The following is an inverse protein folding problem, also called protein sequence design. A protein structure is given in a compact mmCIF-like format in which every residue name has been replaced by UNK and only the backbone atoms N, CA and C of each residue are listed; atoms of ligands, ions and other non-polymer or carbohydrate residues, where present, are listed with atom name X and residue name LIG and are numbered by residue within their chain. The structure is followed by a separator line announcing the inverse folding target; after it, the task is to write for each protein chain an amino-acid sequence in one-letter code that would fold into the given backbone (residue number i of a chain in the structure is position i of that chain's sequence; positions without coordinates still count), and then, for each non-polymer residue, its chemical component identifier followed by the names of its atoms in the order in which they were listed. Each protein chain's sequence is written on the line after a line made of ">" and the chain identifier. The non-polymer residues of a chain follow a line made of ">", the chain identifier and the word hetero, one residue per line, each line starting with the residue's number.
data_IF_397615728411
#
_entry.id   IF_397615728411
#
_cell.length_a   1.000
_cell.length_b   1.000
_cell.length_c   1.000
_cell.angle_alpha   90.00
_cell.angle_beta   90.00
_cell.angle_gamma   90.00
#
_symmetry.space_group_name_H-M   'P 1'
#
loop_
_entity.id
_entity.type
_entity.pdbx_description
1 polymer ?
#
# COMPACT_ATOMS: atom_id res chain seq x y z
N UNK A 1 2.87 -0.11 23.62
CA UNK A 1 2.30 -0.30 22.69
C UNK A 1 2.56 -0.62 21.01
N UNK A 2 3.35 0.41 21.08
CA UNK A 2 4.00 0.12 19.20
C UNK A 2 4.70 -1.24 19.13
N UNK A 3 5.45 -1.90 20.09
CA UNK A 3 5.44 -2.83 19.75
C UNK A 3 4.99 -4.19 19.35
N UNK A 4 3.72 -4.38 20.31
CA UNK A 4 2.91 -5.34 19.98
C UNK A 4 1.77 -4.73 18.81
N UNK A 5 1.60 -3.57 18.07
CA UNK A 5 1.10 -3.68 17.07
C UNK A 5 2.17 -3.92 15.93
N UNK A 6 3.41 -3.71 16.00
CA UNK A 6 4.09 -4.08 15.01
C UNK A 6 4.57 -5.78 14.68
N UNK A 7 3.73 -6.13 15.81
CA UNK A 7 4.25 -7.96 15.89
C UNK A 7 2.96 -8.31 15.78
N UNK A 8 1.62 -7.68 15.42
CA UNK A 8 0.58 -8.06 15.17
C UNK A 8 -0.10 -7.60 13.69
N UNK A 9 0.44 -6.67 13.06
CA UNK A 9 0.14 -5.79 12.26
C UNK A 9 0.35 -7.05 10.81
N UNK A 10 0.99 -7.89 10.74
CA UNK A 10 1.52 -8.49 9.86
C UNK A 10 -0.03 -9.64 9.72
N UNK A 11 -0.48 -10.02 10.70
CA UNK A 11 -1.89 -11.29 10.94
C UNK A 11 -2.93 -10.45 10.57
N UNK A 12 -3.33 -8.94 10.63
CA UNK A 12 -4.37 -8.48 10.26
C UNK A 12 -4.05 -8.30 8.58
N UNK A 13 -2.95 -7.99 7.95
CA UNK A 13 -2.79 -7.97 6.45
C UNK A 13 -2.70 -8.59 5.83
N UNK A 14 -2.27 -10.59 6.47
CA UNK A 14 -2.65 -11.91 5.93
C UNK A 14 -4.02 -12.11 6.04
N UNK A 15 -5.33 -11.33 6.51
CA UNK A 15 -6.22 -12.02 6.56
C UNK A 15 -7.32 -10.94 6.28
N UNK A 16 -7.49 -11.03 4.56
CA UNK A 16 -8.73 -9.47 4.38
C UNK A 16 -9.99 -9.52 5.19
N UNK A 17 -10.60 -8.53 5.25
CA UNK A 17 -11.65 -8.04 6.18
C UNK A 17 -12.09 -6.97 4.83
N UNK A 18 -13.62 -6.86 5.23
CA UNK A 18 -14.15 -5.77 4.76
C UNK A 18 -13.88 -4.58 5.37
N UNK A 19 -13.72 -4.49 6.41
CA UNK A 19 -13.21 -3.66 7.20
C UNK A 19 -11.85 -3.45 7.07
N UNK A 20 -11.91 -2.26 7.09
CA UNK A 20 -9.91 -1.65 7.36
C UNK A 20 -9.06 -2.57 8.34
N UNK A 21 -7.59 -2.74 8.01
CA UNK A 21 -6.45 -2.99 8.47
C UNK A 21 -6.44 -2.30 10.29
N UNK A 22 -6.85 -0.64 10.26
CA UNK A 22 -6.59 0.28 11.19
C UNK A 22 -7.46 0.30 12.24
N UNK A 23 -8.52 0.23 11.50
CA UNK A 23 -10.17 -0.14 12.54
C UNK A 23 -9.88 -1.43 12.81
N UNK A 24 -9.54 -2.92 12.55
CA UNK A 24 -9.95 -4.24 13.51
C UNK A 24 -8.28 -3.65 14.31
N UNK A 25 -7.21 -3.27 14.12
CA UNK A 25 -6.20 -3.22 15.04
C UNK A 25 -6.57 -2.42 16.22
N UNK A 26 -7.47 -1.48 16.08
CA UNK A 26 -8.17 -0.49 17.24
C UNK A 26 -9.31 -1.25 17.89
N UNK A 27 -9.55 -1.84 17.06
CA UNK A 27 -10.51 -2.65 17.94
C UNK A 27 -9.94 -4.20 19.02
N UNK A 28 -8.83 -4.43 18.22
CA UNK A 28 -8.04 -5.66 19.16
C UNK A 28 -7.37 -4.80 20.20
N UNK A 29 -6.91 -3.58 20.37
CA UNK A 29 -6.38 -2.81 21.11
C UNK A 29 -7.82 -2.48 21.96
N UNK A 30 -8.58 -2.08 21.76
CA UNK A 30 -10.00 -2.39 22.95
C UNK A 30 -10.20 -3.30 23.30
N UNK A 31 -10.36 -4.36 22.95
CA UNK A 31 -11.39 -5.77 22.90
C UNK A 31 -10.77 -6.33 23.90
N UNK A 32 -8.85 -6.68 23.45
CA UNK A 32 -8.13 -6.99 24.32
C UNK A 32 -7.30 -6.51 25.43
N UNK A 33 -7.96 -5.30 25.63
CA UNK A 33 -7.30 -4.32 26.50
C UNK A 33 -5.44 -4.60 25.94
N UNK A 34 -5.20 -3.99 24.88
CA UNK A 34 -4.22 -4.29 24.63
C UNK A 34 -3.14 -5.37 25.04
N UNK A 35 -3.81 -6.77 24.76
CA UNK A 35 -3.40 -8.02 25.32
C UNK A 35 -3.35 -8.24 26.31
N UNK A 36 -3.91 -7.82 27.41
CA UNK A 36 -4.05 -7.85 28.92
C UNK A 36 -4.99 -8.39 29.52
N UNK A 37 -6.49 -8.09 28.56
CA UNK A 37 -7.64 -8.76 29.55
C UNK A 37 -7.52 -9.78 29.24
N UNK A 38 -7.92 -10.79 30.83
CA UNK A 38 -8.48 -11.98 31.14
C UNK A 38 -8.84 -12.81 30.16
N UNK A 39 -9.61 -12.57 30.08
CA UNK A 39 -10.68 -12.83 28.45
C UNK A 39 -9.12 -13.61 27.21
N UNK A 40 -8.68 -12.12 26.54
CA UNK A 40 -7.43 -12.94 25.43
C UNK A 40 -6.71 -13.20 25.93
N UNK A 41 -6.25 -13.26 27.33
CA UNK A 41 -4.82 -14.18 27.89
C UNK A 41 -5.15 -15.83 27.83
N UNK A 42 -6.67 -16.04 28.71
CA UNK A 42 -7.05 -17.33 28.40
C UNK A 42 -7.51 -17.84 27.42
N UNK A 43 -8.26 -17.42 26.27
CA UNK A 43 -8.65 -17.64 25.15
C UNK A 43 -8.25 -17.39 23.84
N UNK A 44 -7.37 -16.62 23.94
CA UNK A 44 -7.09 -16.06 22.36
C UNK A 44 -8.06 -15.11 21.79
N UNK A 45 -9.70 -14.49 22.58
CA UNK A 45 -10.21 -13.63 21.81
C UNK A 45 -9.82 -12.41 21.98
N UNK A 46 -9.44 -12.00 20.50
CA UNK A 46 -8.62 -10.25 21.18
C UNK A 46 -9.70 -9.23 20.49
N UNK A 47 -10.87 -10.29 20.38
CA UNK A 47 -12.30 -9.11 19.82
C UNK A 47 -13.17 -9.34 20.69
N UNK A 48 -13.29 -9.79 21.85
CA UNK A 48 -14.82 -10.17 22.76
C UNK A 48 -15.74 -10.73 21.71
N UNK A 49 -15.39 -11.90 20.96
CA UNK A 49 -16.93 -12.04 20.20
C UNK A 49 -17.59 -13.19 21.20
N UNK A 50 -18.34 -13.15 21.16
CA UNK A 50 -19.30 -14.21 21.79
C UNK A 50 -19.86 -15.29 20.93
N UNK A 51 -19.75 -16.46 21.82
CA UNK A 51 -20.08 -17.51 20.85
C UNK A 51 -21.43 -17.87 21.06
N UNK A 52 -22.04 -17.33 19.80
CA UNK A 52 -23.24 -17.52 19.34
C UNK A 52 -23.18 -18.36 17.85
N UNK A 53 -24.27 -18.65 17.27
CA UNK A 53 -24.38 -19.27 15.95
C UNK A 53 -24.17 -18.77 14.65
N UNK A 54 -23.23 -19.29 13.96
CA UNK A 54 -22.68 -20.70 13.49
C UNK A 54 -21.61 -20.87 14.06
N UNK A 55 -21.00 -20.40 15.61
CA UNK A 55 -19.55 -21.20 15.76
C UNK A 55 -19.65 -22.66 16.41
N UNK A 56 -19.10 -23.07 16.10
CA UNK A 56 -19.15 -24.84 16.76
C UNK A 56 -17.86 -25.06 17.33
N UNK A 57 -16.88 -24.09 17.37
CA UNK A 57 -15.49 -24.32 18.01
C UNK A 57 -15.71 -23.95 19.73
N UNK A 58 -14.85 -24.10 20.55
CA UNK A 58 -14.31 -23.90 21.63
C UNK A 58 -14.89 -22.52 22.31
N UNK A 59 -15.37 -23.11 23.79
CA UNK A 59 -16.10 -21.49 24.44
C UNK A 59 -15.31 -21.47 25.79
N UNK A 60 -15.06 -20.02 26.45
CA UNK A 60 -14.87 -19.62 27.52
C UNK A 60 -16.34 -19.19 28.16
N UNK A 61 -16.48 -19.91 29.45
CA UNK A 61 -17.09 -18.30 30.10
C UNK A 61 -16.24 -17.35 30.48
N UNK A 62 -16.92 -16.42 30.38
CA UNK A 62 -16.28 -15.03 30.95
C UNK A 62 -17.67 -14.10 31.83
N UNK A 63 -17.38 -13.19 32.62
CA UNK A 63 -18.09 -12.12 33.46
C UNK A 63 -17.54 -10.77 32.23
N UNK A 64 -18.98 -10.71 31.62
CA UNK A 64 -18.93 -9.07 30.76
C UNK A 64 -19.74 -8.41 31.33
N UNK A 65 -19.65 -6.92 31.26
CA UNK A 65 -20.26 -5.95 31.43
C UNK A 65 -21.08 -5.66 30.17
N UNK A 66 -22.59 -6.02 30.71
CA UNK A 66 -23.95 -5.75 29.42
C UNK A 66 -24.68 -4.34 29.27
N UNK A 67 -25.38 -3.85 28.64
CA UNK A 67 -25.73 -2.94 28.29
C UNK A 67 -26.31 -2.22 29.39
N UNK A 68 -26.71 -2.96 30.43
CA UNK A 68 -27.27 -2.46 31.89
C UNK A 68 -26.26 -2.08 32.70
N UNK A 69 -25.11 -2.18 32.14
CA UNK A 69 -24.09 -2.16 33.40
C UNK A 69 -23.79 -2.94 34.49
N UNK A 70 -24.32 -4.53 34.24
CA UNK A 70 -24.11 -4.80 34.78
C UNK A 70 -23.30 -6.06 34.32
N UNK A 71 -22.26 -6.89 34.68
CA UNK A 71 -21.70 -7.89 34.91
C UNK A 71 -22.37 -9.04 34.87
N UNK A 72 -22.27 -9.81 33.58
CA UNK A 72 -23.30 -11.42 33.68
C UNK A 72 -22.52 -12.62 32.71
N UNK A 73 -22.11 -13.75 33.47
CA UNK A 73 -21.80 -14.80 32.48
C UNK A 73 -22.28 -14.78 31.14
N UNK A 74 -21.31 -14.54 30.05
CA UNK A 74 -21.11 -14.69 29.02
C UNK A 74 -20.37 -15.65 28.18
N UNK A 75 -20.93 -16.90 27.41
CA UNK A 75 -20.15 -17.43 27.03
C UNK A 75 -18.90 -16.76 25.61
N UNK A 76 -17.93 -16.99 25.35
CA UNK A 76 -16.81 -16.47 24.42
C UNK A 76 -16.14 -17.29 23.70
N UNK A 77 -16.16 -16.82 22.01
CA UNK A 77 -15.33 -18.05 21.67
C UNK A 77 -13.83 -17.99 22.12
N UNK A 78 -13.12 -19.06 21.98
CA UNK A 78 -12.10 -19.43 22.47
C UNK A 78 -11.35 -20.04 21.14
N UNK A 79 -9.97 -19.63 20.88
CA UNK A 79 -9.43 -20.26 19.94
C UNK A 79 -7.90 -20.89 20.60
N UNK A 80 -7.42 -21.23 19.67
CA UNK A 80 -5.96 -21.97 19.51
C UNK A 80 -4.57 -21.06 19.34
N UNK A 81 -4.89 -19.89 18.98
CA UNK A 81 -3.97 -18.78 18.55
C UNK A 81 -4.82 -17.16 18.53
N UNK A 82 -3.96 -16.94 18.76
CA UNK A 82 -4.09 -14.74 18.29
C UNK A 82 -4.86 -14.91 16.62
N UNK A 83 -3.48 -15.84 15.86
CA UNK A 83 -4.16 -15.99 13.97
C UNK A 83 -5.43 -16.21 14.03
N UNK A 84 -5.80 -17.19 14.32
CA UNK A 84 -7.27 -18.22 14.99
C UNK A 84 -8.04 -16.82 14.82
N UNK A 85 -7.87 -16.41 16.03
CA UNK A 85 -8.78 -15.24 16.73
C UNK A 85 -8.67 -13.87 15.14
N UNK A 86 -7.51 -13.84 14.69
CA UNK A 86 -7.47 -12.72 13.85
C UNK A 86 -8.46 -12.94 12.64
N UNK A 87 -7.99 -14.35 11.94
CA UNK A 87 -8.46 -14.74 10.91
C UNK A 87 -9.85 -15.11 11.05
N UNK A 88 -11.02 -15.35 12.14
CA UNK A 88 -12.07 -15.66 12.48
C UNK A 88 -12.57 -13.86 12.63
N UNK A 89 -12.13 -13.40 12.61
CA UNK A 89 -12.50 -11.62 13.27
C UNK A 89 -12.87 -11.66 11.72
N UNK A 90 -11.78 -11.47 10.53
CA UNK A 90 -11.61 -10.94 9.03
C UNK A 90 -13.15 -11.22 8.60
N UNK A 91 -13.84 -12.94 8.52
CA UNK A 91 -15.15 -12.86 8.05
C UNK A 91 -16.19 -12.88 8.98
N UNK A 92 -15.98 -11.95 10.55
CA UNK A 92 -16.78 -11.93 10.92
C UNK A 92 -18.23 -11.32 10.99
N UNK A 93 -17.40 -9.68 9.92
CA UNK A 93 -18.93 -8.89 9.53
C UNK A 93 -19.73 -8.94 8.20
N UNK A 94 -18.81 -10.79 7.89
CA UNK A 94 -19.70 -11.16 6.20
C UNK A 94 -19.73 -12.49 6.51
N UNK A 95 -19.92 -12.81 7.74
CA UNK A 95 -20.31 -14.69 8.16
C UNK A 95 -21.78 -14.74 8.39
N UNK A 96 -22.83 -13.84 8.21
CA UNK A 96 -24.45 -14.39 7.90
C UNK A 96 -24.14 -13.11 7.32
N UNK A 97 -25.76 -13.29 6.63
CA UNK A 97 -26.51 -12.08 5.56
C UNK A 97 -26.89 -11.02 6.69
N UNK A 98 -27.73 -11.59 7.63
CA UNK A 98 -27.65 -10.54 8.65
C UNK A 98 -26.65 -9.36 9.33
N UNK A 99 -25.07 -9.88 9.32
CA UNK A 99 -24.04 -9.53 9.50
C UNK A 99 -23.54 -8.63 8.56
N UNK A 100 -23.45 -9.01 7.53
CA UNK A 100 -23.04 -8.45 6.21
C UNK A 100 -24.51 -7.44 5.79
N UNK A 101 -25.70 -7.48 5.42
CA UNK A 101 -26.23 -6.86 4.58
C UNK A 101 -27.29 -6.05 5.59
N UNK A 102 -27.20 -5.96 6.97
CA UNK A 102 -28.17 -5.49 8.16
C UNK A 102 -27.17 -4.27 9.46
N UNK A 103 -26.10 -5.67 9.90
CA UNK A 103 -25.79 -5.28 11.26
C UNK A 103 -24.62 -3.99 10.89
N UNK A 104 -23.78 -4.38 9.84
CA UNK A 104 -22.29 -3.75 9.58
C UNK A 104 -22.20 -3.29 8.52
N UNK A 105 -23.76 -3.23 7.22
CA UNK A 105 -23.28 -2.68 5.77
C UNK A 105 -23.03 -1.26 5.98
N UNK A 106 -23.36 -0.75 7.08
CA UNK A 106 -22.62 0.50 6.54
C UNK A 106 -21.29 1.31 7.25
N UNK A 107 -20.57 0.39 8.13
CA UNK A 107 -18.95 -0.29 8.30
C UNK A 107 -18.21 -0.26 7.20
N UNK A 108 -19.12 -1.73 6.66
CA UNK A 108 -18.78 -2.48 5.24
C UNK A 108 -18.71 -1.38 3.99
N UNK A 109 -19.67 -0.69 4.13
CA UNK A 109 -19.93 0.71 2.56
C UNK A 109 -19.02 1.67 3.36
N UNK A 110 -18.20 1.97 4.05
CA UNK A 110 -17.65 3.40 4.80
C UNK A 110 -16.08 3.59 3.55
N UNK A 111 -16.07 4.72 3.46
CA UNK A 111 -15.18 5.25 2.46
C UNK A 111 -13.67 5.75 3.57
N UNK A 112 -14.03 5.69 4.78
CA UNK A 112 -13.17 6.25 5.88
C UNK A 112 -12.91 5.57 6.81
N UNK A 113 -11.98 5.68 7.51
CA UNK A 113 -11.61 4.78 8.67
C UNK A 113 -12.65 5.54 9.62
N UNK A 114 -12.57 6.52 10.16
CA UNK A 114 -13.90 7.58 10.69
C UNK A 114 -15.19 7.10 10.57
N UNK A 115 -15.39 6.77 9.48
CA UNK A 115 -17.01 6.75 9.10
C UNK A 115 -17.36 4.98 9.35
N UNK A 116 -16.33 4.38 9.15
CA UNK A 116 -16.11 2.26 9.36
C UNK A 116 -15.89 2.94 11.52
N UNK A 117 -15.42 3.48 11.79
CA UNK A 117 -15.51 3.24 13.30
C UNK A 117 -16.93 3.96 13.88
N UNK A 118 -17.23 5.18 13.41
CA UNK A 118 -18.53 5.87 13.67
C UNK A 118 -19.54 4.30 13.24
N UNK A 119 -20.02 3.96 12.54
CA UNK A 119 -20.82 2.90 11.95
C UNK A 119 -20.71 1.52 12.79
N UNK A 120 -20.03 1.39 13.45
CA UNK A 120 -19.53 0.34 15.01
C UNK A 120 -19.98 0.80 16.25
N UNK A 121 -19.95 1.83 16.17
CA UNK A 121 -20.33 2.47 17.34
C UNK A 121 -22.03 2.01 17.61
N UNK A 122 -22.55 1.49 19.32
CA UNK A 122 -23.78 0.61 19.13
C UNK A 122 -24.01 -0.39 18.54
N UNK A 123 -23.47 -1.17 17.63
CA UNK A 123 -23.58 -2.62 17.25
C UNK A 123 -22.52 -3.45 17.03
N UNK A 124 -21.35 -3.19 17.04
CA UNK A 124 -20.10 -3.98 17.54
C UNK A 124 -20.02 -3.83 19.38
N UNK A 125 -20.16 -2.98 19.71
CA UNK A 125 -20.13 -2.83 21.16
C UNK A 125 -21.10 -2.27 21.58
N UNK A 126 -21.72 -2.03 23.06
CA UNK A 126 -22.64 -1.15 23.51
C UNK A 126 -22.51 0.34 23.80
N UNK A 127 -21.13 0.68 23.89
CA UNK A 127 -20.38 1.72 24.60
C UNK A 127 -21.06 2.86 23.33
N UNK A 128 -21.16 3.94 23.93
CA UNK A 128 -21.70 5.51 22.72
C UNK A 128 -20.71 5.67 22.31
N UNK A 129 -19.50 5.38 23.15
CA UNK A 129 -18.03 6.26 22.70
C UNK A 129 -16.96 5.41 21.99
N UNK A 130 -17.67 4.24 21.55
CA UNK A 130 -17.01 3.06 20.86
C UNK A 130 -16.07 3.62 19.30
N UNK A 131 -16.92 4.34 18.56
CA UNK A 131 -15.94 4.89 17.36
C UNK A 131 -15.15 6.06 17.92
N UNK A 132 -15.14 6.71 18.62
CA UNK A 132 -14.14 8.03 18.76
C UNK A 132 -13.20 7.19 19.42
N UNK A 133 -13.41 5.62 20.47
CA UNK A 133 -12.29 5.16 20.74
C UNK A 133 -11.32 4.45 19.81
N UNK A 134 -12.01 3.81 18.95
CA UNK A 134 -11.32 3.58 17.39
C UNK A 134 -10.56 4.71 17.14
N UNK A 135 -11.07 5.87 16.58
CA UNK A 135 -10.42 6.73 16.20
C UNK A 135 -9.36 7.55 16.71
N UNK A 136 -9.04 7.75 18.04
CA UNK A 136 -8.29 8.15 19.01
C UNK A 136 -7.45 7.15 19.01
N UNK A 137 -7.24 5.99 18.64
CA UNK A 137 -6.14 4.51 18.60
C UNK A 137 -5.79 4.65 17.64
N UNK A 138 -6.18 4.72 16.27
CA UNK A 138 -6.17 4.87 15.19
C UNK A 138 -4.88 5.59 14.83
N UNK A 139 -5.56 7.26 15.36
CA UNK A 139 -4.54 8.34 15.07
C UNK A 139 -3.49 8.18 15.74
N UNK A 140 -4.02 8.13 17.48
CA UNK A 140 -2.23 7.92 18.31
C UNK A 140 -1.41 7.00 17.93
N UNK A 141 -2.07 5.81 17.10
CA UNK A 141 -0.51 4.98 16.98
C UNK A 141 -0.31 5.11 15.20
N UNK A 142 -1.07 6.00 14.60
CA UNK A 142 -0.62 5.71 13.16
C UNK A 142 -1.23 5.05 11.96
N UNK A 143 -2.27 4.14 12.33
CA UNK A 143 -2.31 2.80 12.72
C UNK A 143 -3.03 2.65 10.95
N UNK A 144 -3.72 3.44 10.17
CA UNK A 144 -3.69 3.81 8.92
C UNK A 144 -2.29 3.61 7.87
N UNK A 145 -1.10 3.23 8.17
CA UNK A 145 0.03 2.71 7.77
C UNK A 145 -0.09 1.63 7.60
N UNK A 146 -1.23 0.55 8.49
CA UNK A 146 -1.46 -0.43 8.14
C UNK A 146 -2.33 -1.36 7.02
N UNK A 147 -3.45 0.12 6.81
CA UNK A 147 -4.32 -0.68 5.84
C UNK A 147 -3.42 -0.17 4.62
N UNK A 148 -2.45 -0.32 4.41
CA UNK A 148 -1.62 -0.24 3.71
C UNK A 148 -1.13 -1.92 3.40
N UNK A 149 -1.58 -2.60 2.67
CA UNK A 149 -1.62 -4.26 2.63
C UNK A 149 0.13 -4.17 3.44
N UNK A 150 0.17 -5.12 4.02
CA UNK A 150 1.86 -6.25 4.26
C UNK A 150 1.85 -7.14 2.86
N UNK A 151 2.99 -7.47 2.33
CA UNK A 151 2.63 -7.90 0.77
C UNK A 151 2.48 -9.65 1.51
N UNK A 152 1.08 -10.04 0.95
CA UNK A 152 1.41 -11.05 0.84
C UNK A 152 1.83 -11.46 -0.38
N UNK A 153 3.31 -11.00 -1.20
CA UNK A 153 3.84 -10.78 -2.40
C UNK A 153 3.29 -9.87 -2.40
N UNK A 154 4.63 -8.66 -2.89
CA UNK A 154 3.76 -7.03 -3.23
C UNK A 154 4.12 -7.64 -4.51
N UNK A 155 2.93 -7.41 -5.08
CA UNK A 155 2.59 -7.42 -6.72
C UNK A 155 3.33 -6.61 -7.26
N UNK A 156 4.54 -7.30 -8.06
CA UNK A 156 5.75 -7.34 -9.18
C UNK A 156 5.49 -7.83 -10.51
N UNK A 157 6.23 -6.90 -11.57
CA UNK A 157 5.84 -7.51 -12.77
C UNK A 157 6.65 -8.42 -13.29
N UNK A 158 6.22 -9.57 -14.41
CA UNK A 158 7.54 -10.39 -14.86
C UNK A 158 8.76 -9.58 -15.50
N UNK A 159 9.84 -9.58 -14.63
CA UNK A 159 11.17 -9.22 -15.32
C UNK A 159 11.91 -9.90 -15.90
N UNK A 160 12.31 -9.66 -17.01
CA UNK A 160 13.15 -9.96 -17.89
C UNK A 160 14.54 -8.95 -17.75
N UNK A 161 15.56 -10.00 -17.00
CA UNK A 161 16.65 -9.12 -16.63
C UNK A 161 17.58 -9.72 -18.14
N UNK A 162 17.88 -9.02 -18.70
CA UNK A 162 18.22 -9.08 -20.51
C UNK A 162 19.56 -7.79 -20.83
N UNK A 163 20.67 -7.44 -19.65
CA UNK A 163 21.65 -6.35 -19.70
C UNK A 163 22.68 -6.96 -20.42
N UNK A 164 22.57 -8.07 -20.16
CA UNK A 164 24.62 -8.99 -20.94
C UNK A 164 23.91 -8.99 -22.20
N UNK A 165 22.08 -9.17 -22.78
CA UNK A 165 22.23 -8.99 -24.13
C UNK A 165 22.39 -7.55 -24.83
N UNK A 166 21.92 -6.56 -24.26
CA UNK A 166 21.47 -5.41 -24.83
C UNK A 166 22.26 -4.76 -25.79
N UNK A 167 21.61 -4.10 -26.58
CA UNK A 167 22.84 -3.36 -27.52
C UNK A 167 23.72 -2.37 -27.01
N UNK A 168 25.23 -2.69 -27.29
CA UNK A 168 26.12 -1.69 -26.85
C UNK A 168 26.59 -2.04 -25.39
N UNK A 169 25.98 -3.39 -24.87
CA UNK A 169 26.74 -3.58 -23.22
C UNK A 169 26.80 -2.96 -22.25
N UNK A 170 27.13 -3.28 -21.27
CA UNK A 170 27.23 -2.49 -19.56
C UNK A 170 28.57 -1.14 -19.06
N UNK A 171 28.89 -0.96 -20.43
CA UNK A 171 29.89 0.04 -19.45
C UNK A 171 29.19 1.20 -18.57
N UNK A 172 30.49 1.91 -18.07
CA UNK A 172 29.86 2.61 -16.48
C UNK A 172 30.10 4.03 -17.42
N UNK A 173 29.51 5.07 -17.70
CA UNK A 173 29.55 5.53 -18.40
C UNK A 173 28.90 7.33 -17.35
N UNK A 174 28.13 6.78 -16.26
CA UNK A 174 28.14 7.93 -15.27
C UNK A 174 27.87 7.53 -13.96
N UNK A 175 28.28 8.44 -13.15
CA UNK A 175 27.76 7.86 -12.19
C UNK A 175 26.48 8.09 -11.29
N UNK A 176 25.80 7.04 -10.52
CA UNK A 176 24.47 7.03 -10.03
C UNK A 176 23.26 8.38 -9.89
N UNK A 177 24.62 9.52 -9.17
CA UNK A 177 24.26 10.88 -8.27
C UNK A 177 23.82 11.69 -9.81
N UNK A 178 24.67 11.43 -11.06
CA UNK A 178 24.43 12.22 -12.09
C UNK A 178 22.63 12.04 -12.70
N UNK A 179 22.34 11.26 -11.83
CA UNK A 179 21.18 10.91 -12.64
C UNK A 179 19.80 11.76 -11.72
N UNK A 180 19.18 12.51 -12.40
CA UNK A 180 17.53 13.62 -12.07
C UNK A 180 16.71 13.54 -12.65
N UNK A 181 16.55 12.49 -13.13
CA UNK A 181 15.16 12.49 -13.78
C UNK A 181 15.10 11.47 -14.25
N UNK A 182 13.34 10.79 -14.28
CA UNK A 182 13.23 9.43 -14.79
C UNK A 182 12.35 9.95 -15.85
N UNK A 183 12.42 9.49 -16.59
CA UNK A 183 11.85 9.97 -18.16
C UNK A 183 10.87 8.99 -18.88
N UNK A 184 9.45 8.96 -19.10
CA UNK A 184 8.89 8.12 -19.47
C UNK A 184 8.80 8.49 -21.12
N UNK A 185 8.47 7.09 -21.96
CA UNK A 185 8.21 7.01 -23.97
C UNK A 185 7.36 6.08 -23.55
N UNK A 186 7.10 5.92 -25.14
CA UNK A 186 6.33 5.33 -25.71
C UNK A 186 7.11 4.97 -26.97
N UNK A 187 6.85 3.48 -27.75
CA UNK A 187 8.26 3.56 -28.58
C UNK A 187 7.84 3.64 -30.02
N UNK A 188 6.64 4.17 -30.07
CA UNK A 188 6.04 4.89 -31.58
C UNK A 188 5.31 3.56 -31.97
N UNK A 189 5.22 2.58 -31.20
CA UNK A 189 4.88 1.15 -32.35
C UNK A 189 3.41 1.09 -31.62
N UNK A 190 2.49 0.49 -32.08
CA UNK A 190 1.13 0.22 -31.59
C UNK A 190 1.34 -1.12 -31.04
N UNK A 191 0.79 -1.13 -29.66
CA UNK A 191 0.70 -2.51 -29.06
C UNK A 191 0.15 -4.04 -29.82
N UNK A 192 -0.37 -4.26 -30.51
CA UNK A 192 -1.32 -4.69 -31.68
C UNK A 192 -0.02 -5.32 -32.64
N UNK A 193 1.15 -4.90 -32.87
CA UNK A 193 2.11 -5.66 -33.11
C UNK A 193 3.35 -6.91 -32.08
N UNK A 194 3.05 -6.28 -30.95
CA UNK A 194 3.78 -6.78 -30.17
C UNK A 194 5.30 -6.95 -30.40
N UNK A 195 5.79 -5.85 -30.66
CA UNK A 195 7.08 -6.39 -31.16
C UNK A 195 7.90 -6.53 -29.37
N UNK A 196 8.98 -6.71 -29.63
CA UNK A 196 9.83 -7.02 -28.67
C UNK A 196 10.98 -6.02 -28.63
N UNK A 197 12.26 -6.22 -27.62
CA UNK A 197 12.87 -5.20 -27.29
C UNK A 197 13.83 -5.24 -28.49
N UNK A 198 14.44 -6.41 -28.89
CA UNK A 198 15.63 -6.69 -29.90
C UNK A 198 14.77 -6.30 -31.44
N UNK A 199 13.82 -5.84 -31.67
CA UNK A 199 13.54 -5.43 -32.89
C UNK A 199 13.11 -4.02 -32.76
N UNK A 200 13.50 -3.08 -31.71
CA UNK A 200 14.12 -1.56 -31.55
C UNK A 200 15.34 -1.75 -31.41
N UNK A 201 16.16 -2.56 -31.16
CA UNK A 201 17.36 -2.98 -31.02
C UNK A 201 18.01 -2.99 -32.81
N UNK A 202 17.37 -4.04 -33.77
CA UNK A 202 17.73 -3.87 -34.89
C UNK A 202 17.90 -2.88 -35.57
N UNK A 203 16.30 -1.92 -35.26
CA UNK A 203 16.14 -0.85 -35.78
C UNK A 203 17.15 0.28 -35.80
N UNK A 204 17.74 0.34 -34.21
CA UNK A 204 18.15 1.51 -33.77
C UNK A 204 19.46 1.65 -34.64
N UNK A 205 19.50 -0.14 -34.72
CA UNK A 205 21.20 0.11 -35.15
C UNK A 205 21.52 -0.04 -36.43
N UNK A 206 20.21 -1.14 -37.31
CA UNK A 206 20.21 -0.75 -38.60
C UNK A 206 20.08 0.38 -39.32
N UNK A 207 18.80 1.12 -38.70
CA UNK A 207 18.31 2.31 -39.69
C UNK A 207 19.08 3.95 -38.93
N UNK A 208 19.26 3.46 -38.04
CA UNK A 208 19.63 4.85 -37.13
C UNK A 208 21.57 4.75 -36.70
N UNK A 209 22.49 3.73 -37.14
CA UNK A 209 23.37 3.63 -36.66
C UNK A 209 23.66 3.79 -35.52
N UNK A 210 22.69 3.44 -34.59
CA UNK A 210 23.22 3.57 -33.08
C UNK A 210 23.87 2.33 -32.33
N UNK A 211 24.93 2.97 -31.62
CA UNK A 211 25.84 1.73 -30.95
C UNK A 211 25.07 1.41 -29.87
N UNK A 212 24.12 2.02 -29.31
CA UNK A 212 23.19 1.64 -28.00
C UNK A 212 21.53 1.66 -27.66
N UNK A 213 21.09 1.31 -27.22
CA UNK A 213 19.62 1.22 -27.12
C UNK A 213 19.46 2.51 -26.71
N UNK A 214 17.94 2.87 -26.51
CA UNK A 214 17.19 3.92 -26.43
C UNK A 214 16.55 3.99 -24.77
N UNK A 215 16.25 3.19 -23.75
CA UNK A 215 15.75 2.78 -22.93
C UNK A 215 16.66 2.00 -21.65
N UNK A 216 16.74 2.28 -21.02
CA UNK A 216 16.85 1.35 -19.69
C UNK A 216 16.10 0.49 -19.29
N UNK A 217 14.93 0.70 -18.94
CA UNK A 217 13.81 -0.17 -18.88
C UNK A 217 12.43 0.03 -20.25
N UNK A 218 12.67 -1.35 -20.51
CA UNK A 218 11.42 -1.31 -21.76
C UNK A 218 10.18 -2.43 -21.07
N UNK A 219 8.72 -2.11 -21.17
CA UNK A 219 7.41 -2.83 -21.18
C UNK A 219 6.53 -2.80 -21.77
N UNK A 220 6.70 -4.46 -22.52
CA UNK A 220 6.21 -4.63 -23.87
C UNK A 220 5.04 -4.95 -23.42
N UNK A 221 3.95 -5.08 -24.77
CA UNK A 221 2.13 -5.35 -25.17
C UNK A 221 1.58 -6.17 -24.04
N UNK A 222 2.78 -6.87 -23.25
CA UNK A 222 1.80 -7.32 -22.13
C UNK A 222 2.23 -7.35 -20.57
N UNK A 223 2.57 -6.16 -20.87
CA UNK A 223 3.13 -5.69 -19.34
C UNK A 223 4.51 -6.32 -18.50
N UNK A 224 5.24 -7.21 -19.71
CA UNK A 224 6.23 -7.44 -19.21
C UNK A 224 7.51 -6.54 -18.92
N UNK A 225 8.45 -6.43 -18.08
CA UNK A 225 9.53 -5.55 -17.40
C UNK A 225 10.48 -6.09 -18.07
N UNK A 226 11.18 -5.65 -19.11
CA UNK A 226 12.58 -5.96 -19.38
C UNK A 226 13.88 -5.02 -18.99
N UNK A 227 14.55 -5.28 -18.35
CA UNK A 227 16.13 -4.29 -17.98
C UNK A 227 16.35 -4.74 -18.50
N UNK A 228 16.98 -3.58 -19.87
CA UNK A 228 18.21 -3.69 -20.72
C UNK A 228 19.48 -3.17 -20.45
N UNK A 229 19.80 -2.37 -19.13
CA UNK A 229 20.98 -1.21 -18.81
C UNK A 229 20.92 -1.27 -17.55
N UNK A 230 22.39 -0.97 -16.80
CA UNK A 230 22.49 -0.43 -15.52
C UNK A 230 21.86 1.14 -15.76
N UNK A 231 21.99 1.47 -14.36
CA UNK A 231 21.64 2.94 -14.30
C UNK A 231 23.06 4.00 -14.80
N UNK A 232 23.70 2.78 -14.47
CA UNK A 232 25.16 3.83 -15.18
C UNK A 232 25.80 3.84 -16.35
N UNK A 233 25.14 2.86 -17.04
CA UNK A 233 24.85 3.32 -18.73
C UNK A 233 23.99 4.20 -18.89
N UNK A 234 24.79 4.99 -19.97
CA UNK A 234 23.45 6.15 -20.60
C UNK A 234 23.09 5.72 -21.89
N UNK A 235 21.59 5.42 -22.01
CA UNK A 235 21.20 5.13 -23.21
C UNK A 235 20.96 6.52 -23.67
N UNK A 236 19.95 6.23 -25.57
CA UNK A 236 19.75 7.27 -26.06
C UNK A 236 18.46 7.46 -26.22
N UNK A 237 17.95 7.62 -25.29
CA UNK A 237 16.51 8.35 -24.82
C UNK A 237 16.04 9.14 -25.25
N UNK A 238 16.89 10.56 -25.06
CA UNK A 238 16.60 11.77 -25.35
C UNK A 238 17.74 12.79 -25.40
N UNK A 239 17.75 13.33 -26.62
CA UNK A 239 18.83 13.90 -27.53
C UNK A 239 19.22 15.18 -25.86
N UNK A 240 20.38 15.53 -26.11
CA UNK A 240 20.99 16.47 -24.64
C UNK A 240 20.73 16.02 -23.44
N UNK A 241 19.81 14.88 -23.13
CA UNK A 241 19.31 14.52 -21.95
C UNK A 241 20.01 13.78 -21.41
N UNK A 242 20.22 12.95 -22.32
CA UNK A 242 21.21 11.30 -21.80
C UNK A 242 22.06 10.99 -20.86
N UNK A 243 22.67 11.58 -20.43
CA UNK A 243 23.68 11.98 -19.27
C UNK A 243 22.90 12.06 -18.12
N UNK A 244 21.97 13.04 -17.72
CA UNK A 244 20.90 13.18 -16.91
C UNK A 244 19.57 12.16 -16.25
N UNK A 245 19.51 11.29 -17.06
CA UNK A 245 18.12 10.53 -17.03
C UNK A 245 18.21 9.16 -16.93
N UNK A 246 17.38 8.77 -16.58
CA UNK A 246 16.96 7.35 -16.66
C UNK A 246 15.49 6.81 -17.80
N UNK A 247 15.15 6.19 -18.50
CA UNK A 247 14.32 6.01 -19.60
C UNK A 247 13.52 4.47 -19.57
N UNK A 248 12.59 4.64 -18.89
CA UNK A 248 11.33 3.93 -18.91
C UNK A 248 10.46 3.96 -20.51
N UNK A 249 10.49 2.99 -21.48
CA UNK A 249 9.89 3.24 -22.53
C UNK A 249 8.50 2.18 -22.69
N UNK A 250 7.38 1.92 -22.95
CA UNK A 250 6.39 1.44 -23.28
C UNK A 250 6.38 1.15 -24.46
N UNK A 251 5.55 -0.55 -25.00
CA UNK A 251 5.22 -0.77 -26.77
C UNK A 251 3.77 0.11 -26.66
N UNK A 252 3.81 1.17 -27.64
CA UNK A 252 2.77 1.97 -27.13
C UNK A 252 2.67 2.56 -28.49
N UNK A 253 1.68 3.34 -29.23
CA UNK A 253 1.90 4.44 -30.32
C UNK A 253 1.14 6.04 -29.96
N UNK A 254 0.28 6.03 -28.60
CA UNK A 254 -0.46 6.72 -28.27
C UNK A 254 -0.73 6.31 -27.24
N UNK A 255 -1.22 7.52 -26.17
CA UNK A 255 -1.85 7.41 -25.04
C UNK A 255 -3.13 6.32 -24.77
N UNK A 256 -4.03 6.00 -25.39
CA UNK A 256 -4.75 5.21 -25.89
C UNK A 256 -4.45 3.74 -26.14
N UNK A 257 -3.47 3.63 -26.28
CA UNK A 257 -2.55 2.42 -26.97
C UNK A 257 -2.41 1.45 -25.66
N UNK A 258 -2.07 2.55 -24.47
CA UNK A 258 -1.27 1.70 -23.15
C UNK A 258 -2.38 0.73 -22.28
N UNK A 259 -1.85 -0.25 -22.42
CA UNK A 259 -2.64 -1.49 -21.56
C UNK A 259 -2.47 -1.56 -19.77
N UNK A 260 -3.82 -1.65 -19.22
CA UNK A 260 -3.60 -1.38 -17.66
C UNK A 260 -2.54 -2.03 -16.96
N UNK A 261 -2.18 -3.32 -17.70
CA UNK A 261 -0.81 -4.23 -16.74
C UNK A 261 0.29 -2.98 -17.52
N UNK A 262 0.99 -2.83 -18.54
CA UNK A 262 1.84 -1.78 -19.09
C UNK A 262 1.47 -0.77 -17.76
N UNK A 263 0.84 0.48 -17.73
CA UNK A 263 0.49 0.77 -16.73
C UNK A 263 0.99 1.03 -15.54
N UNK A 264 0.00 -0.44 -14.97
CA UNK A 264 0.61 -0.68 -13.44
C UNK A 264 2.25 -1.49 -13.46
N UNK A 265 2.93 -1.99 -14.29
CA UNK A 265 4.04 -2.37 -14.22
C UNK A 265 4.99 -0.82 -14.40
N UNK A 266 4.54 0.29 -15.21
CA UNK A 266 5.62 1.41 -15.56
C UNK A 266 5.78 2.17 -13.98
N UNK A 267 4.39 2.39 -13.39
CA UNK A 267 4.19 2.93 -12.21
C UNK A 267 5.18 2.05 -10.67
N UNK A 268 4.98 0.54 -11.37
CA UNK A 268 5.72 0.20 -10.02
C UNK A 268 7.32 0.64 -10.21
N UNK A 269 7.88 0.51 -11.27
CA UNK A 269 9.74 0.22 -11.93
C UNK A 269 10.07 2.24 -11.93
N UNK A 270 8.72 3.08 -12.01
CA UNK A 270 9.25 4.21 -11.91
C UNK A 270 9.38 4.76 -10.12
N UNK A 271 8.30 3.67 -9.23
CA UNK A 271 8.68 4.49 -8.11
C UNK A 271 9.46 3.30 -7.73
N UNK A 272 10.03 2.45 -8.12
CA UNK A 272 11.42 1.48 -7.26
C UNK A 272 12.93 2.82 -7.79
N UNK A 273 12.90 3.23 -9.21
CA UNK A 273 13.95 3.97 -9.13
C UNK A 273 13.70 5.54 -8.49
N UNK A 274 12.11 6.16 -8.54
CA UNK A 274 12.31 7.38 -7.45
C UNK A 274 13.26 7.03 -5.82
N UNK A 275 12.71 5.86 -5.27
CA UNK A 275 13.01 5.39 -4.43
C UNK A 275 15.06 5.10 -4.33
N UNK A 276 15.13 4.27 -5.17
CA UNK A 276 16.51 4.35 -5.47
C UNK A 276 17.63 5.35 -6.00
N UNK A 277 16.97 5.83 -6.61
CA UNK A 277 17.39 7.74 -6.46
C UNK A 277 17.34 8.63 -6.35
N UNK A 278 16.48 8.83 -5.25
CA UNK A 278 16.09 9.72 -4.33
C UNK A 278 15.27 10.56 -5.10
N UNK A 279 15.10 10.45 -6.17
CA UNK A 279 14.13 11.45 -7.05
C UNK A 279 12.60 11.02 -6.68
N UNK A 280 12.24 13.01 -6.67
CA UNK A 280 10.78 13.32 -6.06
C UNK A 280 9.42 13.03 -7.43
N UNK A 281 8.89 12.78 -7.12
CA UNK A 281 7.57 12.53 -8.27
C UNK A 281 7.58 13.88 -9.46
N UNK A 282 8.06 15.17 -8.76
CA UNK A 282 7.90 16.27 -9.95
C UNK A 282 9.22 16.47 -10.81
N UNK A 283 10.26 15.27 -10.79
CA UNK A 283 11.18 15.11 -11.85
C UNK A 283 10.87 13.78 -12.47
N UNK A 284 9.97 13.41 -12.40
CA UNK A 284 9.09 12.08 -13.23
C UNK A 284 8.72 12.92 -14.50
N UNK A 285 8.93 12.69 -15.67
CA UNK A 285 8.64 13.63 -16.69
C UNK A 285 8.34 12.76 -18.07
N UNK A 286 7.53 13.12 -18.80
CA UNK A 286 7.16 12.84 -20.03
C UNK A 286 8.44 13.17 -21.26
N UNK A 287 9.07 12.38 -21.89
CA UNK A 287 10.16 13.18 -23.25
C UNK A 287 9.66 14.31 -23.73
N UNK A 288 8.11 14.92 -23.55
CA UNK A 288 7.98 16.18 -24.26
C UNK A 288 8.26 17.61 -23.20
N UNK A 289 8.37 16.72 -22.00
CA UNK A 289 8.64 18.20 -20.98
C UNK A 289 10.43 17.95 -21.00
N UNK A 290 10.92 17.24 -21.23
CA UNK A 290 12.54 17.04 -21.44
C UNK A 290 13.12 17.77 -22.76
N UNK A 291 12.34 17.57 -23.85
CA UNK A 291 12.90 17.97 -25.21
C UNK A 291 11.70 17.99 -25.93
N UNK A 292 10.42 19.11 -26.00
CA UNK A 292 9.30 19.44 -26.73
C UNK A 292 9.43 19.02 -28.44
N UNK A 293 10.17 18.75 -28.92
CA UNK A 293 10.16 17.96 -30.23
C UNK A 293 9.56 16.78 -30.53
N UNK A 294 8.87 16.37 -29.47
CA UNK A 294 8.09 15.03 -29.63
C UNK A 294 6.76 15.24 -29.22
N UNK A 295 5.68 14.11 -29.31
CA UNK A 295 4.09 14.18 -28.43
C UNK A 295 4.80 12.95 -27.53
N UNK A 296 5.89 12.15 -27.48
CA UNK A 296 6.16 11.55 -26.46
C UNK A 296 5.86 11.61 -25.16
N UNK A 297 5.30 10.99 -24.21
CA UNK A 297 4.97 9.65 -23.89
C UNK A 297 3.20 9.63 -24.54
N UNK A 298 2.68 10.76 -25.00
CA UNK A 298 1.37 11.13 -25.68
C UNK A 298 0.21 11.41 -24.07
N UNK A 299 0.70 12.00 -23.26
CA UNK A 299 0.08 12.43 -22.43
C UNK A 299 0.10 13.66 -22.12
N UNK A 300 -0.94 14.84 -22.19
CA UNK A 300 -0.59 16.12 -21.95
C UNK A 300 -0.42 16.60 -20.26
N UNK A 301 0.03 17.67 -20.41
CA UNK A 301 0.84 18.49 -18.74
C UNK A 301 -0.33 17.70 -17.77
N UNK A 302 -1.71 18.23 -17.90
CA UNK A 302 -2.64 17.64 -16.74
C UNK A 302 -2.73 16.57 -16.19
N UNK A 303 -2.76 15.65 -17.41
CA UNK A 303 -2.21 14.22 -16.43
C UNK A 303 -1.28 13.87 -16.55
N UNK A 304 0.13 14.59 -16.82
CA UNK A 304 1.28 13.89 -15.97
C UNK A 304 1.20 14.54 -14.65
N UNK A 305 0.68 15.70 -14.33
CA UNK A 305 0.81 16.24 -13.11
C UNK A 305 -0.36 15.54 -11.74
N UNK A 306 -1.41 15.05 -12.74
CA UNK A 306 -1.99 13.85 -12.23
C UNK A 306 -1.62 12.60 -11.84
N UNK A 307 -0.50 12.24 -13.13
CA UNK A 307 0.60 11.35 -12.93
C UNK A 307 1.52 11.15 -11.27
N UNK A 308 1.79 12.49 -11.29
CA UNK A 308 2.83 12.72 -10.74
C UNK A 308 2.33 12.55 -9.05
N UNK A 309 1.16 13.09 -8.83
CA UNK A 309 0.26 13.39 -7.75
C UNK A 309 0.02 12.23 -7.06
N UNK A 310 -0.24 11.10 -8.39
CA UNK A 310 -0.23 9.64 -7.80
C UNK A 310 0.75 8.85 -7.20
N UNK A 311 2.31 9.60 -8.22
CA UNK A 311 3.25 9.32 -7.92
C UNK A 311 3.82 9.32 -6.50
N UNK A 312 3.42 10.53 -6.13
CA UNK A 312 3.97 11.39 -4.51
C UNK A 312 3.01 10.37 -3.35
N UNK A 313 2.06 9.75 -3.69
CA UNK A 313 0.96 9.19 -2.99
C UNK A 313 1.61 8.01 -2.52
N UNK A 314 1.47 7.33 -1.44
CA UNK A 314 2.18 5.40 -1.92
C UNK A 314 1.18 4.95 -2.68
N UNK A 315 1.72 4.01 -3.22
CA UNK A 315 1.28 3.25 -4.88
C UNK A 315 0.01 2.45 -4.11
N UNK A 316 -0.81 2.94 -4.72
CA UNK A 316 -2.84 2.27 -3.93
C UNK A 316 -2.19 0.49 -4.47
N UNK A 317 -1.09 0.15 -5.13
CA UNK A 317 -1.12 -1.22 -5.49
C UNK A 317 0.09 -1.84 -4.38
N UNK A 318 1.05 -0.89 -4.03
CA UNK A 318 2.34 -1.45 -2.79
C UNK A 318 2.54 -0.10 -2.15
N UNK A 319 2.92 -0.20 -0.68
CA UNK A 319 3.14 0.75 0.10
C UNK A 319 4.88 0.80 0.20
N UNK A 320 5.58 1.37 -0.69
CA UNK A 320 6.91 1.39 0.04
C UNK A 320 7.10 1.91 1.73
N UNK A 321 8.20 1.38 2.08
CA UNK A 321 8.99 2.08 3.50
C UNK A 321 9.89 3.53 2.87
N UNK A 322 9.56 4.25 3.85
CA UNK A 322 10.89 5.17 4.04
C UNK A 322 10.81 6.29 5.32
N UNK A 323 11.41 5.42 6.38
CA UNK A 323 11.82 6.82 7.38
C UNK A 323 11.79 7.58 7.26
N UNK A 324 11.42 9.22 7.74
CA UNK A 324 11.56 10.75 8.20
C UNK A 324 11.87 11.59 7.42
N UNK A 325 11.35 12.67 7.65
CA UNK A 325 10.55 13.30 8.26
C UNK A 325 9.66 14.65 8.11
N UNK A 326 8.73 15.20 8.18
CA UNK A 326 8.16 16.29 8.46
C UNK A 326 7.15 16.61 9.21
N UNK A 327 7.48 17.63 10.11
CA UNK A 327 6.75 18.51 10.80
C UNK A 327 5.47 18.06 10.79
N UNK A 328 4.39 17.50 11.58
CA UNK A 328 2.63 17.71 11.23
C UNK A 328 2.61 18.05 12.65
N UNK A 329 1.92 19.55 12.67
CA UNK A 329 1.36 20.34 13.80
C UNK A 329 0.62 19.25 14.86
N UNK A 330 1.54 18.82 15.95
CA UNK A 330 1.15 18.33 16.85
C UNK A 330 -0.47 18.87 17.37
N UNK A 331 -1.63 17.76 16.93
CA UNK A 331 -2.72 18.31 18.25
C UNK A 331 -2.14 18.20 19.73
N UNK A 332 -2.25 19.53 20.14
CA UNK A 332 -1.90 19.44 21.84
C UNK A 332 -2.95 18.38 22.53
N UNK A 333 -2.46 17.57 22.37
CA UNK A 333 -2.91 16.60 24.04
C UNK A 333 -2.32 17.59 24.98
N UNK A 334 -3.87 17.51 26.08
CA UNK A 334 -3.20 18.06 27.21
C UNK A 334 -2.27 17.16 27.80
N UNK A 335 -1.00 17.73 28.92
CA UNK A 335 -0.73 16.80 29.49
C UNK A 335 -0.85 15.75 30.60
N UNK A 336 -2.21 15.91 31.09
CA UNK A 336 -3.17 14.84 31.65
C UNK A 336 -3.93 13.66 30.76
N UNK A 337 -3.77 13.61 29.99
CA UNK A 337 -4.78 12.88 28.77
C UNK A 337 -4.54 11.15 29.11
N UNK A 338 -5.87 11.06 29.98
CA UNK A 338 -5.66 9.05 30.49
C UNK A 338 -6.78 8.55 29.72
N UNK A 339 -6.82 7.38 29.02
CA UNK A 339 -7.77 6.44 28.65
C UNK A 339 -8.29 5.46 30.30
N UNK A 340 -9.51 5.63 30.06
CA UNK A 340 -10.36 4.62 31.65
C UNK A 340 -10.72 3.82 30.68
N UNK A 341 -10.38 2.30 30.50
CA UNK A 341 -10.69 1.35 29.95
C UNK A 341 -10.96 0.32 30.54
N UNK A 342 -12.18 -0.58 31.05
CA UNK A 342 -12.80 -1.46 32.10
C UNK A 342 -12.15 -1.22 33.63
N UNK A 343 -12.21 -0.11 34.18
CA UNK A 343 -11.36 0.70 35.48
C UNK A 343 -10.46 0.64 35.47
N UNK A 344 -9.42 1.00 34.26
CA UNK A 344 -7.88 0.46 34.16
C UNK A 344 -7.53 2.20 33.59
N UNK A 345 -6.81 3.07 34.36
CA UNK A 345 -6.22 4.17 33.86
C UNK A 345 -5.28 3.99 33.34
N UNK A 346 -5.40 4.32 31.85
CA UNK A 346 -4.05 4.32 31.22
C UNK A 346 -3.43 5.67 30.72
N UNK A 347 -2.02 5.99 31.24
CA UNK A 347 -1.29 7.26 30.62
C UNK A 347 -1.17 6.64 29.15
N UNK A 348 -1.39 8.44 28.92
CA UNK A 348 -1.22 8.37 27.39
C UNK A 348 0.14 9.22 27.27
N UNK A 349 1.12 8.76 27.22
CA UNK A 349 2.28 9.27 27.16
C UNK A 349 2.97 9.67 25.77
N UNK A 350 2.92 11.15 25.26
CA UNK A 350 3.63 11.58 24.10
C UNK A 350 5.00 10.36 24.02
N UNK A 351 4.94 10.40 22.55
CA UNK A 351 6.32 9.28 22.11
C UNK A 351 7.23 10.50 21.47
N UNK A 352 8.10 10.69 22.25
CA UNK A 352 9.43 11.93 22.11
C UNK A 352 10.19 10.94 21.08
N UNK A 353 10.25 11.66 19.37
CA UNK A 353 11.17 11.13 18.89
C UNK A 353 12.56 10.04 19.15
#
# INVERSE_FOLDING_TARGET
>A
MPQLLEKVAPLFQKYPSPISVATRMAQFVVESGAGQSPLYQKSFNGFGIKASPPWQGPKVQYSSLEADGKAQPAYFRKYDSLEASIKDHACFFTSTPYRRDVAYKKAIEASTYQEEAQALTGIYAGDQNYGDKLIQIIELYQLTQYDRAHPSDPWQPQIIDRRDQALGGQAHDRPRSAIKTIVWHYTAVPRKYQRKIWDHEQYWKNQKGWDRGGYHYYIDSQGVLYRNYDLERITWGVANHNGDTVHISLEANSKTDYSPEQIKTRDWITRQLMAELAIPASQVKGHWEVNPNTACPGYNQEELETFRAELSQPSKLIPAINKASNKASSPTVQPDSYLIWQGIKYQLVPVND
#
